data_IF_793999512861
#
_entry.id   IF_793999512861
#
_cell.length_a   1.000
_cell.length_b   1.000
_cell.length_c   1.000
_cell.angle_alpha   90.00
_cell.angle_beta   90.00
_cell.angle_gamma   90.00
#
_symmetry.space_group_name_H-M   'P 1'
#
loop_
_entity.id
_entity.type
_entity.pdbx_description
1 polymer ?
#
# COMPACT_ATOMS: atom_id res chain seq x y z
N UNK A 1 2.70 -23.75 0.55
CA UNK A 1 3.76 -23.22 -0.06
C UNK A 1 3.48 -21.86 0.34
N UNK A 2 4.92 -21.56 0.80
CA UNK A 2 4.60 -19.86 1.20
C UNK A 2 5.10 -19.45 -0.13
N UNK A 3 4.54 -18.93 -0.96
CA UNK A 3 4.87 -17.51 -2.36
C UNK A 3 4.07 -16.88 -1.57
N UNK A 4 5.22 -15.25 -1.77
CA UNK A 4 4.55 -14.29 -1.44
C UNK A 4 3.27 -13.59 -1.92
N UNK A 5 2.54 -12.73 -0.76
CA UNK A 5 1.25 -12.63 -0.67
C UNK A 5 0.49 -12.30 -2.19
N UNK A 6 -0.58 -13.31 -2.40
CA UNK A 6 -1.52 -13.00 -3.45
C UNK A 6 -1.23 -12.82 -5.46
N UNK A 7 -0.48 -13.76 -5.73
CA UNK A 7 -0.60 -13.96 -7.58
C UNK A 7 0.23 -12.21 -8.01
N UNK A 8 1.59 -12.27 -7.68
CA UNK A 8 1.96 -10.65 -8.23
C UNK A 8 1.64 -10.65 -9.62
N UNK A 9 1.73 -11.54 -10.39
CA UNK A 9 2.05 -11.55 -11.86
C UNK A 9 0.55 -11.76 -12.44
N UNK A 10 -0.84 -11.64 -12.03
CA UNK A 10 -1.87 -11.06 -12.39
C UNK A 10 -2.29 -9.95 -11.84
N UNK A 11 -1.59 -9.17 -11.04
CA UNK A 11 -2.09 -7.94 -10.43
C UNK A 11 -0.93 -7.07 -10.98
N UNK A 12 0.36 -7.16 -11.32
CA UNK A 12 1.32 -6.21 -12.00
C UNK A 12 0.68 -5.93 -13.33
N UNK A 13 0.34 -7.34 -13.81
CA UNK A 13 -0.74 -6.70 -15.23
C UNK A 13 -2.28 -6.14 -15.03
N UNK A 14 -2.51 -5.67 -13.63
CA UNK A 14 -4.13 -5.29 -13.40
C UNK A 14 -4.04 -3.97 -13.47
N UNK A 15 -3.25 -2.81 -13.51
CA UNK A 15 -3.19 -1.48 -13.33
C UNK A 15 -2.70 -0.34 -14.54
N UNK A 16 -1.93 -1.11 -15.34
CA UNK A 16 -1.29 -0.73 -16.65
C UNK A 16 -2.56 -0.09 -17.04
N UNK A 17 -3.66 -0.90 -17.19
CA UNK A 17 -4.99 -0.33 -17.86
C UNK A 17 -5.37 1.08 -17.75
N UNK A 18 -5.10 1.62 -16.65
CA UNK A 18 -5.20 2.80 -15.89
C UNK A 18 -4.60 4.28 -16.32
N UNK A 19 -3.08 3.69 -17.02
CA UNK A 19 -2.15 4.55 -18.52
C UNK A 19 -3.16 5.32 -19.23
N UNK A 20 -4.29 4.18 -19.83
CA UNK A 20 -4.95 4.42 -21.34
C UNK A 20 -6.30 4.86 -20.79
N UNK A 21 -6.23 6.39 -21.01
CA UNK A 21 -7.27 7.35 -21.09
C UNK A 21 -8.67 6.43 -21.40
N UNK A 22 -8.94 5.56 -22.41
CA UNK A 22 -10.36 4.73 -22.39
C UNK A 22 -10.15 3.75 -21.62
N UNK A 23 -9.28 3.24 -20.72
CA UNK A 23 -10.08 2.22 -19.30
C UNK A 23 -9.86 2.75 -18.37
N UNK A 24 -9.50 4.13 -18.33
CA UNK A 24 -9.26 4.97 -17.28
C UNK A 24 -10.84 5.13 -16.70
N UNK A 25 -10.82 5.88 -17.87
CA UNK A 25 -12.32 6.68 -17.65
C UNK A 25 -13.29 5.69 -17.74
N UNK A 26 -13.30 4.25 -18.24
CA UNK A 26 -14.37 3.38 -18.49
C UNK A 26 -14.08 2.86 -16.75
N UNK A 27 -13.39 2.97 -16.15
CA UNK A 27 -12.83 2.47 -14.85
C UNK A 27 -13.65 3.66 -13.64
N UNK A 28 -13.25 4.66 -14.02
CA UNK A 28 -13.30 5.95 -13.25
C UNK A 28 -15.49 5.75 -13.09
N UNK A 29 -16.17 5.47 -14.66
CA UNK A 29 -17.58 5.28 -14.64
C UNK A 29 -18.26 4.29 -13.75
N UNK A 30 -17.55 3.01 -13.85
CA UNK A 30 -17.78 1.77 -13.14
C UNK A 30 -17.88 2.22 -11.64
N UNK A 31 -16.61 2.72 -10.90
CA UNK A 31 -16.62 3.04 -9.33
C UNK A 31 -17.46 4.18 -8.92
N UNK A 32 -17.60 5.19 -9.95
CA UNK A 32 -18.55 6.13 -9.58
C UNK A 32 -20.14 5.44 -8.89
N UNK A 33 -20.55 4.24 -9.74
CA UNK A 33 -22.00 3.86 -9.96
C UNK A 33 -21.79 2.91 -8.52
N UNK A 34 -20.52 2.26 -7.86
CA UNK A 34 -20.73 1.72 -6.31
C UNK A 34 -21.34 2.71 -5.08
N UNK A 35 -21.33 1.79 -4.18
CA UNK A 35 -21.30 2.51 -3.45
C UNK A 35 -19.90 2.60 -2.32
N UNK A 36 -19.88 4.13 -2.29
CA UNK A 36 -18.34 5.24 -1.53
C UNK A 36 -19.02 5.66 -0.64
N UNK A 37 -17.97 5.54 0.49
CA UNK A 37 -17.73 6.52 1.42
C UNK A 37 -16.44 7.75 1.16
N UNK A 38 -16.81 8.56 1.45
CA UNK A 38 -15.67 10.12 1.30
C UNK A 38 -14.58 9.92 2.46
N UNK A 39 -13.32 10.00 1.67
CA UNK A 39 -12.17 9.68 2.68
C UNK A 39 -11.47 11.55 2.46
N UNK A 40 -12.15 12.06 1.89
CA UNK A 40 -11.37 13.31 2.25
C UNK A 40 -10.53 14.03 3.21
N UNK A 41 -11.34 13.87 4.09
CA UNK A 41 -11.20 14.55 5.02
C UNK A 41 -9.57 13.85 6.24
N UNK A 42 -9.43 13.14 5.63
CA UNK A 42 -8.12 12.28 5.88
C UNK A 42 -6.43 12.81 5.18
N UNK A 43 -7.27 13.21 3.96
CA UNK A 43 -5.95 13.54 3.10
C UNK A 43 -5.85 15.13 3.04
N UNK A 44 -5.00 15.53 4.19
CA UNK A 44 -5.28 17.28 4.53
C UNK A 44 -3.99 18.38 3.13
N UNK A 45 -3.74 16.99 1.82
CA UNK A 45 -3.36 18.03 1.09
C UNK A 45 -4.53 18.79 -0.23
N UNK A 46 -3.67 19.69 0.01
CA UNK A 46 -4.83 20.71 -1.36
C UNK A 46 -5.22 19.80 -2.49
N UNK A 47 -6.08 19.29 -2.25
CA UNK A 47 -6.85 18.50 -3.67
C UNK A 47 -6.95 19.72 -4.74
N UNK A 48 -6.56 19.19 -6.11
CA UNK A 48 -7.20 20.26 -7.15
C UNK A 48 -8.59 20.33 -6.80
N UNK A 49 -9.60 21.45 -7.45
CA UNK A 49 -10.40 21.94 -7.56
C UNK A 49 -11.57 20.45 -8.76
N UNK A 50 -12.49 20.31 -8.12
CA UNK A 50 -13.08 19.02 -8.52
C UNK A 50 -12.02 17.69 -8.64
N UNK A 51 -11.33 17.10 -7.20
CA UNK A 51 -11.21 16.35 -7.15
C UNK A 51 -11.62 15.66 -5.44
N UNK A 52 -12.05 14.03 -5.74
CA UNK A 52 -12.91 13.87 -4.16
C UNK A 52 -11.83 12.22 -4.45
N UNK A 53 -11.41 12.16 -2.58
CA UNK A 53 -11.21 10.53 -2.43
C UNK A 53 -12.41 10.13 -1.78
N UNK A 54 -12.11 8.85 -2.35
CA UNK A 54 -13.36 8.14 -2.32
C UNK A 54 -12.87 6.41 -1.64
N UNK A 55 -13.73 5.63 -0.70
CA UNK A 55 -13.32 4.45 -0.21
C UNK A 55 -14.65 3.62 -0.98
N UNK A 56 -14.42 2.35 -1.28
CA UNK A 56 -14.93 2.03 -2.22
C UNK A 56 -14.50 0.29 -0.95
N UNK A 57 -16.02 -0.26 -0.66
CA UNK A 57 -15.45 -2.07 -0.31
C UNK A 57 -15.80 -2.75 -1.69
N UNK A 58 -15.11 -3.60 -1.84
CA UNK A 58 -15.11 -4.27 -3.17
C UNK A 58 -16.30 -6.12 -2.53
N UNK A 59 -15.25 -6.19 -1.54
CA UNK A 59 -15.95 -7.21 -0.65
C UNK A 59 -15.31 -7.31 0.99
N UNK A 60 -15.61 -8.80 1.53
CA UNK A 60 -15.14 -8.40 3.06
C UNK A 60 -13.88 -8.27 3.31
N UNK A 61 -13.07 -8.75 2.12
CA UNK A 61 -11.44 -8.52 2.51
C UNK A 61 -10.84 -7.60 0.87
N UNK A 62 -11.57 -7.13 0.58
CA UNK A 62 -10.78 -6.12 -0.29
C UNK A 62 -11.55 -4.69 -0.56
N UNK A 63 -10.60 -4.06 -0.46
CA UNK A 63 -11.25 -2.59 -0.53
C UNK A 63 -10.60 -1.47 -1.78
N UNK A 64 -11.06 -0.64 -2.00
CA UNK A 64 -10.23 0.33 -3.15
C UNK A 64 -10.17 1.55 -2.34
N UNK A 65 -9.09 2.89 -2.24
CA UNK A 65 -9.29 4.01 -2.07
C UNK A 65 -8.68 4.92 -3.61
N UNK A 66 -9.49 5.39 -3.95
CA UNK A 66 -9.85 6.29 -4.98
C UNK A 66 -9.32 8.01 -5.05
N UNK A 67 -8.69 8.54 -5.86
CA UNK A 67 -9.16 9.46 -6.30
C UNK A 67 -9.38 9.79 -7.51
N UNK A 68 -10.30 10.21 -7.54
CA UNK A 68 -11.16 10.81 -8.75
C UNK A 68 -10.94 12.19 -9.61
N UNK A 69 -11.08 12.45 -10.35
CA UNK A 69 -10.88 14.03 -10.87
C UNK A 69 -11.68 13.51 -11.67
N UNK A 70 -12.83 14.38 -11.63
CA UNK A 70 -14.44 14.81 -12.41
C UNK A 70 -13.92 15.79 -13.85
N UNK A 71 -12.55 16.24 -14.14
CA UNK A 71 -12.87 17.62 -14.76
C UNK A 71 -12.45 16.53 -16.20
N UNK A 72 -11.73 15.70 -16.08
CA UNK A 72 -11.48 14.54 -16.99
C UNK A 72 -12.53 13.30 -17.25
N UNK A 73 -12.86 13.14 -16.17
CA UNK A 73 -13.65 11.81 -15.35
C UNK A 73 -12.58 11.01 -15.32
N UNK A 74 -11.73 11.25 -14.63
CA UNK A 74 -10.04 10.09 -14.59
C UNK A 74 -10.08 9.44 -13.21
N UNK A 75 -9.45 8.65 -13.08
CA UNK A 75 -8.66 8.06 -11.42
C UNK A 75 -7.42 8.52 -11.65
N UNK A 76 -7.03 8.98 -10.83
CA UNK A 76 -5.57 9.62 -10.63
C UNK A 76 -4.82 9.03 -9.20
N UNK A 77 -5.54 8.43 -9.02
CA UNK A 77 -4.10 7.86 -8.25
C UNK A 77 -5.70 6.65 -7.15
N UNK A 78 -4.73 5.37 -7.13
CA UNK A 78 -5.32 4.11 -6.83
C UNK A 78 -4.70 3.41 -5.99
N UNK A 79 -5.42 2.92 -4.52
CA UNK A 79 -4.84 1.67 -4.12
C UNK A 79 -5.93 0.76 -3.50
N UNK A 80 -5.70 -0.33 -3.98
CA UNK A 80 -6.06 -1.45 -3.15
C UNK A 80 -5.35 -2.12 -2.16
N UNK A 81 -6.36 -2.64 -1.06
CA UNK A 81 -6.32 -3.10 -0.01
C UNK A 81 -6.49 -4.52 0.14
N UNK A 82 -5.72 -5.80 0.59
CA UNK A 82 -6.57 -7.16 0.95
C UNK A 82 -6.52 -7.62 1.82
N UNK A 83 -7.07 -7.41 3.05
CA UNK A 83 -6.73 -8.24 4.24
C UNK A 83 -6.39 -9.70 4.33
N UNK A 84 -5.53 -9.65 5.07
CA UNK A 84 -4.56 -11.25 5.03
C UNK A 84 -5.27 -12.10 7.22
N UNK A 85 -5.83 -12.62 6.05
CA UNK A 85 -6.59 -13.48 7.67
C UNK A 85 -5.24 -14.30 8.56
N UNK A 86 -4.13 -14.10 7.53
CA UNK A 86 -3.30 -15.55 8.14
C UNK A 86 -2.03 -14.91 9.00
N UNK A 87 -2.00 -13.16 8.97
CA UNK A 87 -1.27 -12.73 9.95
C UNK A 87 -1.84 -11.46 10.71
N UNK A 88 -2.17 -12.23 11.67
CA UNK A 88 -3.00 -11.45 12.37
C UNK A 88 -1.38 -10.72 13.80
N UNK A 89 -1.22 -9.85 14.03
CA UNK A 89 -0.70 -8.93 14.91
C UNK A 89 -1.55 -7.97 15.50
N UNK A 90 -0.97 -8.29 16.94
CA UNK A 90 -1.99 -6.90 18.42
C UNK A 90 -3.39 -6.90 17.99
N UNK A 91 -3.99 -8.27 17.52
CA UNK A 91 -5.78 -8.11 17.14
C UNK A 91 -6.19 -6.53 15.92
N UNK A 92 -4.73 -6.40 15.46
CA UNK A 92 -5.46 -5.46 14.12
C UNK A 92 -5.18 -6.33 12.76
N UNK A 93 -6.06 -6.03 12.25
CA UNK A 93 -5.88 -6.99 10.79
C UNK A 93 -4.89 -6.25 9.62
N UNK A 94 -4.23 -7.43 9.74
CA UNK A 94 -3.36 -6.83 8.30
C UNK A 94 -3.35 -6.61 6.61
N UNK A 95 -3.15 -5.41 6.13
CA UNK A 95 -3.61 -5.29 4.81
C UNK A 95 -2.54 -5.48 3.99
N UNK A 96 -2.42 -6.29 3.03
CA UNK A 96 -1.33 -5.95 1.85
C UNK A 96 -1.86 -4.50 0.82
N UNK A 97 -1.31 -3.65 0.25
CA UNK A 97 -1.52 -2.48 -0.29
C UNK A 97 -0.66 -3.01 -1.41
N UNK A 98 -1.43 -2.02 -2.87
CA UNK A 98 -1.10 -2.29 -4.42
C UNK A 98 -1.62 -0.55 -4.66
N UNK A 99 -0.49 0.25 -4.99
CA UNK A 99 -0.83 1.57 -5.66
C UNK A 99 -0.56 1.61 -6.75
N UNK A 100 -1.31 2.66 -7.33
CA UNK A 100 -0.86 2.67 -8.87
C UNK A 100 -1.41 4.41 -8.73
N UNK A 101 -0.05 5.71 -9.61
CA UNK A 101 -0.35 6.80 -9.48
C UNK A 101 -0.24 6.87 -10.54
N UNK A 102 -1.16 7.76 -11.55
CA UNK A 102 -1.28 8.50 -12.75
C UNK A 102 0.06 9.06 -13.45
N UNK A 103 0.88 9.22 -14.31
CA UNK A 103 1.90 9.62 -14.93
C UNK A 103 1.34 10.64 -15.19
N UNK A 104 0.72 11.54 -15.30
CA UNK A 104 -0.17 12.81 -15.94
C UNK A 104 0.25 14.14 -15.16
N UNK A 105 1.34 14.64 -16.08
CA UNK A 105 1.67 15.72 -15.33
C UNK A 105 0.80 16.61 -14.47
N UNK A 106 -0.56 16.60 -15.16
CA UNK A 106 -1.32 17.63 -14.43
C UNK A 106 -1.70 16.53 -12.58
N UNK A 107 -1.60 15.37 -13.23
CA UNK A 107 -1.96 15.13 -11.32
C UNK A 107 -0.59 14.66 -10.63
N UNK A 108 0.65 15.05 -11.05
CA UNK A 108 2.09 15.34 -10.61
C UNK A 108 2.29 15.78 -9.09
N UNK A 109 1.30 16.51 -9.01
CA UNK A 109 2.02 17.66 -8.08
C UNK A 109 0.88 17.12 -6.84
N UNK A 110 -0.27 16.96 -7.30
CA UNK A 110 -1.72 16.40 -6.27
C UNK A 110 -0.91 14.80 -5.77
N UNK A 111 -0.33 14.52 -6.34
CA UNK A 111 -0.02 12.69 -6.34
C UNK A 111 1.58 12.53 -5.42
N UNK A 112 1.65 13.36 -5.59
CA UNK A 112 3.68 13.37 -5.12
C UNK A 112 3.66 12.75 -3.61
N UNK A 113 2.85 12.96 -2.29
CA UNK A 113 3.01 12.56 -1.32
C UNK A 113 1.78 11.71 -0.97
N UNK A 114 0.80 11.32 -1.72
CA UNK A 114 -0.47 10.75 -2.06
C UNK A 114 -0.16 9.41 -0.99
N UNK A 115 0.76 8.94 -1.44
CA UNK A 115 0.85 7.70 -0.82
C UNK A 115 1.66 7.67 0.89
N UNK A 116 2.24 8.34 1.25
CA UNK A 116 2.56 9.03 2.43
C UNK A 116 1.45 9.33 3.17
N UNK A 117 1.13 10.20 2.98
CA UNK A 117 -0.58 10.69 3.74
C UNK A 117 -1.43 9.65 3.83
N UNK A 118 -1.62 8.83 3.09
CA UNK A 118 -2.70 7.60 3.28
C UNK A 118 -2.36 6.95 3.93
N UNK A 119 -1.15 6.53 3.63
CA UNK A 119 -0.53 5.43 4.57
C UNK A 119 -0.66 5.99 6.31
N UNK A 120 0.09 7.24 6.62
CA UNK A 120 0.07 7.26 7.87
C UNK A 120 -1.11 7.72 8.59
N UNK A 121 -2.04 8.60 7.89
CA UNK A 121 -3.05 9.27 8.84
C UNK A 121 -4.27 8.28 8.23
N UNK A 122 -4.52 7.16 7.22
CA UNK A 122 -5.16 6.86 7.19
C UNK A 122 -5.29 5.32 7.47
N UNK A 123 -4.12 4.17 7.17
CA UNK A 123 -4.23 3.14 6.62
C UNK A 123 -3.34 2.69 8.38
N UNK A 124 -2.55 3.24 8.45
CA UNK A 124 -1.66 2.31 9.59
C UNK A 124 -2.59 2.27 10.97
N UNK A 125 -3.21 3.68 11.36
CA UNK A 125 -4.15 3.70 12.37
C UNK A 125 -5.24 2.01 12.60
N UNK A 126 -5.69 1.77 11.22
CA UNK A 126 -6.80 1.39 10.75
C UNK A 126 -6.37 0.25 11.13
N UNK A 127 -5.18 -0.51 10.51
CA UNK A 127 -4.37 -1.75 9.65
C UNK A 127 -3.02 -2.18 9.53
N UNK A 128 -2.61 -3.16 10.49
CA UNK A 128 -0.75 -3.81 10.00
C UNK A 128 -0.74 -3.57 8.89
N UNK A 129 0.17 -2.45 7.97
CA UNK A 129 0.88 -2.94 6.61
C UNK A 129 1.82 -3.78 6.14
N UNK A 130 1.36 -4.52 5.26
CA UNK A 130 2.01 -5.63 4.99
C UNK A 130 2.44 -5.33 3.58
N UNK A 131 4.13 -5.40 3.30
CA UNK A 131 4.39 -5.03 2.02
C UNK A 131 5.46 -6.56 1.88
N UNK A 132 5.13 -7.32 0.94
CA UNK A 132 5.90 -8.38 0.01
C UNK A 132 5.94 -8.32 -1.21
N UNK A 133 7.36 -7.44 -1.56
CA UNK A 133 8.02 -7.85 -2.94
C UNK A 133 8.61 -8.81 -3.06
N UNK A 134 8.43 -9.54 -4.53
CA UNK A 134 8.87 -10.28 -5.31
C UNK A 134 10.30 -9.68 -5.41
N UNK A 135 11.46 -10.05 -5.51
CA UNK A 135 12.57 -9.63 -6.45
C UNK A 135 12.42 -8.79 -7.57
N UNK A 136 11.17 -9.05 -8.41
CA UNK A 136 11.22 -8.78 -9.56
C UNK A 136 10.86 -7.32 -10.13
N UNK A 137 10.94 -6.55 -9.08
CA UNK A 137 10.27 -4.92 -9.35
C UNK A 137 11.58 -4.40 -8.78
N UNK A 138 12.45 -3.97 -8.91
CA UNK A 138 13.26 -2.68 -8.09
C UNK A 138 12.31 -1.75 -7.73
N UNK A 139 11.14 -1.38 -8.27
CA UNK A 139 10.26 -0.19 -7.89
C UNK A 139 9.74 -0.43 -6.72
N UNK A 140 9.06 -1.51 -6.46
CA UNK A 140 8.60 -1.58 -5.11
C UNK A 140 9.06 -2.15 -4.25
N UNK A 141 10.63 -2.03 -4.06
CA UNK A 141 11.63 -2.47 -3.27
C UNK A 141 11.77 -1.19 -2.68
N UNK A 142 12.09 0.15 -3.38
CA UNK A 142 12.53 1.25 -3.13
C UNK A 142 11.31 2.11 -2.45
N UNK A 143 10.05 1.92 -3.09
CA UNK A 143 9.14 2.02 -2.49
C UNK A 143 9.02 2.17 -1.16
N UNK A 144 8.90 0.53 -1.18
CA UNK A 144 8.17 0.44 0.37
C UNK A 144 9.70 0.49 1.80
N UNK A 145 11.06 0.47 0.97
CA UNK A 145 12.04 1.22 1.94
C UNK A 145 11.74 2.86 2.19
N UNK A 146 11.60 3.48 1.37
CA UNK A 146 10.96 4.83 1.99
C UNK A 146 9.75 4.75 2.73
N UNK A 147 8.92 4.21 2.38
CA UNK A 147 7.82 4.05 2.95
C UNK A 147 7.89 3.61 4.60
N UNK A 148 9.29 2.53 4.90
CA UNK A 148 9.28 1.97 6.19
C UNK A 148 10.57 3.24 6.88
N UNK A 149 10.98 3.96 5.92
CA UNK A 149 12.11 5.08 6.56
C UNK A 149 11.37 6.41 7.01
N UNK A 150 10.15 6.66 6.42
CA UNK A 150 9.30 7.36 6.81
C UNK A 150 8.68 6.96 8.41
N UNK A 151 8.21 5.91 8.38
CA UNK A 151 7.23 5.23 9.34
C UNK A 151 9.05 5.55 10.48
N UNK A 152 9.47 5.06 10.61
CA UNK A 152 10.53 4.80 11.30
C UNK A 152 11.04 6.37 11.90
N UNK A 153 11.34 7.69 10.72
CA UNK A 153 11.32 8.94 11.19
C UNK A 153 10.52 9.29 12.31
N UNK A 154 9.15 8.98 11.86
CA UNK A 154 7.63 9.48 13.02
C UNK A 154 7.44 8.50 13.70
N UNK A 155 9.07 7.92 14.60
CA UNK A 155 8.62 7.18 15.47
C UNK A 155 7.62 6.14 15.86
N UNK A 156 7.10 5.68 14.55
CA UNK A 156 5.94 4.31 14.30
C UNK A 156 7.15 3.08 14.18
N UNK A 157 6.05 2.01 14.27
CA UNK A 157 7.36 0.77 14.11
C UNK A 157 7.09 0.45 12.87
N UNK A 158 8.72 -0.38 12.10
CA UNK A 158 8.76 -1.07 11.20
C UNK A 158 9.38 -2.39 11.66
N UNK A 159 8.40 -3.67 11.05
CA UNK A 159 9.27 -4.80 11.60
C UNK A 159 9.52 -5.72 10.49
N UNK A 160 10.36 -6.54 10.32
CA UNK A 160 10.76 -8.08 9.48
C UNK A 160 9.63 -8.79 10.40
N UNK A 161 8.67 -9.68 9.78
CA UNK A 161 7.90 -10.70 9.70
C UNK A 161 8.27 -11.93 9.20
N UNK A 162 8.61 -12.92 9.52
CA UNK A 162 8.85 -14.37 8.55
C UNK A 162 7.61 -15.14 8.96
N UNK A 163 6.85 -15.51 8.07
CA UNK A 163 5.71 -15.81 8.32
C UNK A 163 5.51 -17.60 8.95
N UNK A 164 6.34 -18.24 8.20
CA UNK A 164 7.02 -19.82 8.40
C UNK A 164 7.23 -19.94 10.15
N UNK A 165 8.16 -19.11 10.17
CA UNK A 165 8.64 -18.92 11.61
C UNK A 165 7.61 -18.39 13.07
N UNK A 166 6.90 -17.67 12.53
CA UNK A 166 6.06 -17.08 13.15
C UNK A 166 6.82 -15.35 14.04
N UNK A 167 8.40 -14.99 13.36
CA UNK A 167 9.06 -14.54 14.05
C UNK A 167 9.13 -12.89 13.93
N UNK A 168 9.36 -12.27 14.81
CA UNK A 168 9.20 -10.68 14.14
C UNK A 168 10.65 -10.28 14.83
N UNK A 169 11.35 -9.00 13.76
CA UNK A 169 12.59 -8.17 14.39
C UNK A 169 12.05 -6.82 14.17
N UNK A 170 12.19 -6.30 15.11
CA UNK A 170 11.80 -4.65 15.11
C UNK A 170 13.16 -4.39 13.78
N UNK A 171 12.82 -3.33 12.97
CA UNK A 171 13.99 -2.79 12.08
C UNK A 171 14.31 -1.44 12.39
N UNK A 172 15.30 -1.11 13.31
CA UNK A 172 15.22 -0.01 14.66
C UNK A 172 15.78 1.10 13.84
N UNK A 173 16.11 1.11 12.77
CA UNK A 173 16.70 2.57 11.76
C UNK A 173 16.98 2.38 10.08
N UNK A 174 16.81 3.18 9.69
CA UNK A 174 16.61 3.58 8.17
C UNK A 174 18.35 2.99 7.50
N UNK A 175 19.45 3.01 8.37
CA UNK A 175 20.74 2.06 7.87
C UNK A 175 20.31 0.38 7.94
N UNK A 176 19.64 0.21 8.64
CA UNK A 176 19.26 -1.51 8.69
C UNK A 176 18.23 -1.75 7.16
N UNK A 177 17.57 -0.81 6.69
CA UNK A 177 17.25 -1.04 5.33
C UNK A 177 17.42 -0.57 4.16
N UNK A 178 18.49 0.41 4.02
CA UNK A 178 19.28 0.57 3.05
C UNK A 178 20.71 -0.34 2.89
N UNK A 179 20.93 -1.11 4.15
CA UNK A 179 21.69 -1.85 3.77
C UNK A 179 21.12 -3.13 3.56
N UNK A 180 19.82 -3.22 4.09
CA UNK A 180 19.25 -4.82 4.16
C UNK A 180 20.30 -5.84 4.79
N UNK A 181 20.27 -4.80 5.75
CA UNK A 181 21.12 -5.74 7.30
C UNK A 181 19.89 -6.59 7.86
N UNK A 182 18.68 -6.44 8.04
CA UNK A 182 17.74 -6.59 8.10
C UNK A 182 17.17 -7.67 7.55
N UNK A 183 17.55 -8.00 6.65
CA UNK A 183 17.81 -9.46 5.53
C UNK A 183 15.76 -9.57 5.62
N UNK A 184 15.44 -8.22 4.80
CA UNK A 184 14.00 -7.90 4.50
C UNK A 184 14.15 -8.73 2.89
N UNK A 185 14.89 -8.00 2.05
CA UNK A 185 15.15 -8.03 0.68
C UNK A 185 16.03 -9.64 0.39
N UNK A 186 15.75 -10.49 -0.23
CA UNK A 186 16.87 -11.17 -0.63
C UNK A 186 15.76 -12.41 -1.62
N UNK A 187 16.71 -12.86 -2.62
CA UNK A 187 16.00 -14.00 -3.11
C UNK A 187 16.24 -15.50 -3.02
N UNK A 188 15.12 -16.52 -3.31
CA UNK A 188 14.71 -17.69 -3.32
C UNK A 188 14.39 -18.08 -1.79
N UNK A 189 14.04 -19.44 -1.27
CA UNK A 189 12.67 -19.97 -0.47
C UNK A 189 12.52 -19.40 1.45
N UNK A 190 13.99 -18.88 1.56
CA UNK A 190 13.98 -18.17 2.49
C UNK A 190 13.36 -16.68 2.45
N UNK A 191 13.42 -16.10 2.01
CA UNK A 191 12.57 -14.33 1.43
C UNK A 191 11.20 -14.64 1.37
N UNK A 192 10.58 -16.33 0.76
CA UNK A 192 8.87 -16.39 0.18
C UNK A 192 8.34 -16.00 1.05
N UNK A 193 8.76 -16.08 2.43
CA UNK A 193 7.92 -15.49 3.76
C UNK A 193 8.31 -14.54 4.35
N UNK A 194 9.40 -13.87 4.00
CA UNK A 194 9.68 -12.33 4.80
C UNK A 194 8.61 -11.04 4.18
N UNK A 195 8.11 -10.67 5.04
CA UNK A 195 7.41 -9.36 5.21
C UNK A 195 7.53 -8.43 5.65
N UNK A 196 7.96 -7.18 5.04
CA UNK A 196 7.52 -6.34 6.00
C UNK A 196 6.24 -5.29 6.41
N UNK A 197 6.27 -5.75 7.94
CA UNK A 197 4.87 -4.71 8.36
C UNK A 197 5.56 -3.63 9.03
N UNK A 198 4.61 -2.59 8.59
CA UNK A 198 4.27 -1.25 9.29
C UNK A 198 3.40 -1.05 10.09
N UNK A 199 3.53 -0.62 11.03
CA UNK A 199 2.12 -0.39 12.36
C UNK A 199 2.69 0.96 12.73
N UNK A 200 1.38 1.72 13.66
CA UNK A 200 1.35 2.34 14.91
C UNK A 200 1.87 1.99 16.27
N UNK A 201 1.25 1.22 16.17
CA UNK A 201 0.73 -0.07 17.50
C UNK A 201 2.72 -1.24 17.38
N UNK A 202 3.41 -0.73 18.79
CA UNK A 202 4.11 -1.94 18.96
C UNK A 202 3.64 -3.64 18.66
N UNK A 203 4.95 -4.20 18.49
CA UNK A 203 4.43 -5.65 18.25
C UNK A 203 4.66 -6.37 18.87
N UNK A 204 4.27 -6.69 20.47
CA UNK A 204 4.43 -8.17 21.11
C UNK A 204 4.67 -9.50 21.16
N UNK A 205 5.59 -10.13 20.82
CA UNK A 205 5.15 -11.78 20.44
C UNK A 205 5.04 -12.13 22.37
N UNK A 206 3.79 -12.80 21.88
CA UNK A 206 3.39 -13.71 23.49
C UNK A 206 3.99 -15.11 23.73
#
# INVERSE_FOLDING_TARGET
MPRNCIYNDKVARSHDFLNHQRFNKARYDELMAKSQVSVNEIVRSSLIVGSEFKRIELNEKQFLIVLFDHYDREIAFHVTGTILDDVVLNEKPSVQLWIWKSIKPRHKAMIADLSEQILLEYLLERFNIIASDNHANLQGRNFWNEMASIVIDKALYAYRYKRGSRSIQEIANHEELVTNRCNLWGEGPDFSNVLLVLTDDEIYIR
#
